data_IF_017690712834
#
_entry.id   IF_017690712834
#
_cell.length_a   1.000
_cell.length_b   1.000
_cell.length_c   1.000
_cell.angle_alpha   90.00
_cell.angle_beta   90.00
_cell.angle_gamma   90.00
#
_symmetry.space_group_name_H-M   'P 1'
#
loop_
_entity.id
_entity.type
_entity.pdbx_description
1 polymer ?
#
# COMPACT_ATOMS: atom_id res chain seq x y z
N UNK A 1 -14.82 17.99 8.69
CA UNK A 1 -13.60 16.81 8.95
C UNK A 1 -13.83 15.37 9.40
N UNK A 2 -14.62 14.42 8.71
CA UNK A 2 -14.85 13.28 9.61
C UNK A 2 -13.89 12.44 9.98
N UNK A 3 -14.08 11.60 10.99
CA UNK A 3 -12.78 10.57 11.73
C UNK A 3 -11.83 9.76 10.04
N UNK A 4 -12.64 9.22 9.29
CA UNK A 4 -12.41 8.11 8.58
C UNK A 4 -11.28 9.47 7.30
N UNK A 5 -11.81 10.99 6.76
CA UNK A 5 -11.03 12.00 6.19
C UNK A 5 -9.51 11.71 6.91
N UNK A 6 -9.59 11.88 8.16
CA UNK A 6 -8.54 11.91 9.17
C UNK A 6 -7.52 10.73 8.88
N UNK A 7 -7.79 9.45 9.32
CA UNK A 7 -7.29 8.30 8.75
C UNK A 7 -6.94 7.81 7.87
N UNK A 8 -7.37 8.02 6.69
CA UNK A 8 -6.61 8.44 5.13
C UNK A 8 -5.80 9.09 4.96
N UNK A 9 -5.54 10.34 5.93
CA UNK A 9 -3.94 11.35 5.85
C UNK A 9 -3.22 11.06 5.98
N UNK A 10 -3.16 9.99 6.82
CA UNK A 10 -2.22 9.53 7.98
C UNK A 10 -1.33 7.98 7.46
N UNK A 11 -2.48 7.33 6.67
CA UNK A 11 -2.12 5.84 6.42
C UNK A 11 -0.36 5.72 6.02
N UNK A 12 0.24 6.61 5.15
CA UNK A 12 1.57 6.51 5.02
C UNK A 12 2.60 6.48 5.81
N UNK A 13 2.23 8.18 6.60
CA UNK A 13 2.82 8.44 7.75
C UNK A 13 3.10 6.99 8.55
N UNK A 14 1.52 6.71 9.46
CA UNK A 14 1.49 5.21 10.39
C UNK A 14 2.43 4.37 9.91
N UNK A 15 2.15 4.16 8.46
CA UNK A 15 2.76 3.31 7.79
C UNK A 15 4.40 3.29 7.91
N UNK A 16 5.14 3.89 7.30
CA UNK A 16 6.49 4.24 7.63
C UNK A 16 7.03 4.53 9.41
N UNK A 17 6.13 5.52 9.71
CA UNK A 17 6.59 5.57 11.61
C UNK A 17 6.22 3.50 11.97
N UNK A 18 5.56 3.02 11.84
CA UNK A 18 5.19 2.03 12.42
C UNK A 18 6.52 1.11 11.82
N UNK A 19 6.44 0.76 10.53
CA UNK A 19 7.91 -0.39 10.16
C UNK A 19 8.74 0.39 10.33
N UNK A 20 9.57 1.42 10.24
CA UNK A 20 10.57 1.71 10.78
C UNK A 20 11.16 1.70 11.99
N UNK A 21 9.80 1.50 13.08
CA UNK A 21 10.31 1.23 14.14
C UNK A 21 10.68 -0.11 15.13
N UNK A 22 9.40 -1.17 13.85
CA UNK A 22 9.62 -2.65 14.19
C UNK A 22 11.18 -2.82 13.48
N UNK A 23 11.86 -2.29 12.23
CA UNK A 23 13.07 -2.21 11.69
C UNK A 23 13.92 -1.99 12.71
N UNK A 24 13.97 -1.37 13.99
CA UNK A 24 14.95 -0.08 14.84
C UNK A 24 15.72 0.15 14.02
N UNK A 25 15.36 0.96 12.84
CA UNK A 25 15.90 1.90 12.10
C UNK A 25 15.98 3.36 12.49
N UNK A 26 17.02 3.88 12.74
CA UNK A 26 17.00 5.39 12.67
C UNK A 26 16.65 6.19 11.37
N UNK A 27 15.94 7.63 11.63
CA UNK A 27 15.54 8.26 10.51
C UNK A 27 16.99 8.24 9.58
N UNK A 28 17.98 8.40 9.73
CA UNK A 28 19.02 8.27 8.98
C UNK A 28 19.44 6.73 8.23
N UNK A 29 19.60 6.35 9.25
CA UNK A 29 19.26 4.61 8.70
C UNK A 29 17.95 3.79 7.52
N UNK A 30 17.70 4.19 7.75
CA UNK A 30 15.90 4.40 7.03
C UNK A 30 16.16 4.88 5.96
N UNK A 31 16.32 6.13 5.53
CA UNK A 31 16.79 6.86 4.57
C UNK A 31 17.68 6.72 3.73
N UNK A 32 18.88 5.81 4.64
CA UNK A 32 19.64 5.27 3.90
C UNK A 32 19.36 3.85 3.49
N UNK A 33 18.52 2.94 3.49
CA UNK A 33 18.01 1.58 3.09
C UNK A 33 16.72 1.84 2.22
N UNK A 34 16.55 2.96 1.68
CA UNK A 34 15.69 3.87 0.85
C UNK A 34 16.37 3.46 -0.47
N UNK A 35 16.14 2.39 -1.48
CA UNK A 35 16.84 2.17 -2.74
C UNK A 35 16.00 1.76 -3.46
N UNK A 36 16.19 2.83 -4.79
CA UNK A 36 15.24 2.13 -5.91
C UNK A 36 15.51 0.46 -6.42
N UNK A 37 14.70 -0.44 -6.49
CA UNK A 37 15.27 -1.75 -7.04
C UNK A 37 15.49 -1.72 -8.69
N UNK A 38 14.99 -0.87 -9.26
CA UNK A 38 14.56 -0.44 -10.77
C UNK A 38 16.09 0.03 -11.15
N UNK A 39 17.02 0.93 -10.31
CA UNK A 39 17.93 1.63 -10.84
C UNK A 39 19.15 1.59 -10.14
N UNK A 40 18.97 0.93 -8.86
CA UNK A 40 19.81 1.30 -7.70
C UNK A 40 20.17 2.31 -7.10
N UNK A 41 19.90 3.31 -7.00
CA UNK A 41 19.36 4.82 -6.86
C UNK A 41 19.07 4.64 -5.21
N UNK A 42 20.02 5.33 -4.25
CA UNK A 42 19.30 5.27 -3.09
C UNK A 42 19.53 7.15 -2.73
N UNK A 43 19.44 7.40 -1.85
CA UNK A 43 19.29 8.99 -1.35
C UNK A 43 17.91 10.08 -2.06
N UNK A 44 17.03 9.26 -2.41
CA UNK A 44 15.82 9.27 -2.77
C UNK A 44 14.75 9.81 -2.07
N UNK A 45 15.02 9.06 -0.82
CA UNK A 45 14.07 9.56 0.62
C UNK A 45 15.03 10.38 1.56
N UNK A 46 14.98 11.96 1.95
CA UNK A 46 15.85 12.42 2.73
C UNK A 46 15.53 12.14 4.05
N UNK A 47 15.62 12.00 5.11
CA UNK A 47 15.79 11.49 6.89
C UNK A 47 14.62 12.85 6.83
N UNK A 48 15.16 13.93 6.69
CA UNK A 48 14.24 15.08 6.89
C UNK A 48 12.98 15.21 6.35
N UNK A 49 12.61 14.53 5.25
CA UNK A 49 11.13 14.04 4.76
C UNK A 49 10.69 12.94 5.43
N UNK A 50 11.09 12.01 6.06
CA UNK A 50 10.42 11.06 6.85
C UNK A 50 10.39 11.34 8.26
N UNK A 51 11.22 12.27 9.14
CA UNK A 51 10.75 13.12 10.02
C UNK A 51 9.68 14.10 10.21
N UNK A 52 9.64 14.78 8.87
CA UNK A 52 8.11 15.33 8.60
C UNK A 52 6.75 14.48 8.22
N UNK A 53 7.15 13.46 7.41
CA UNK A 53 5.82 12.60 7.69
C UNK A 53 5.16 11.98 8.67
N UNK A 54 6.23 11.07 9.49
CA UNK A 54 6.24 10.32 11.22
C UNK A 54 4.89 11.64 11.56
N UNK A 55 5.85 12.84 11.92
CA UNK A 55 4.91 14.14 12.57
C UNK A 55 3.43 14.90 11.66
N UNK A 56 3.18 13.78 10.77
CA UNK A 56 1.78 14.73 10.03
C UNK A 56 2.13 15.66 9.60
N UNK A 57 2.96 16.09 9.55
CA UNK A 57 3.44 17.48 8.95
C UNK A 57 3.10 17.36 7.39
N UNK A 58 3.11 18.75 6.33
CA UNK A 58 3.24 18.99 5.24
C UNK A 58 3.87 18.20 4.32
N UNK A 59 4.24 17.73 3.54
CA UNK A 59 5.23 16.90 2.53
C UNK A 59 4.98 16.72 1.35
N UNK A 60 5.80 17.08 0.28
CA UNK A 60 5.79 16.80 -1.22
C UNK A 60 5.23 15.26 -1.43
N UNK A 61 4.30 14.81 -2.06
CA UNK A 61 3.82 13.82 -2.48
C UNK A 61 4.81 12.49 -3.00
N UNK A 62 5.69 11.23 -2.70
CA UNK A 62 6.08 10.81 -3.57
C UNK A 62 5.89 10.36 -4.42
N UNK A 63 6.74 10.06 -5.66
CA UNK A 63 6.65 9.95 -6.82
C UNK A 63 7.24 8.73 -7.33
N UNK A 64 6.93 7.45 -8.50
CA UNK A 64 7.14 6.51 -7.94
C UNK A 64 8.51 5.57 -7.84
N UNK A 65 9.63 6.27 -8.79
CA UNK A 65 10.71 5.78 -7.54
C UNK A 65 10.94 5.92 -6.63
N UNK A 66 10.22 7.10 -5.63
CA UNK A 66 10.48 7.16 -4.15
C UNK A 66 9.66 6.24 -3.48
N UNK A 67 8.61 5.56 -4.15
CA UNK A 67 7.82 5.11 -3.58
C UNK A 67 8.14 3.37 -3.69
N UNK A 68 9.05 3.52 -4.64
CA UNK A 68 9.99 2.00 -4.82
C UNK A 68 10.95 1.59 -3.91
N UNK A 69 11.62 3.04 -3.79
CA UNK A 69 12.61 3.22 -2.54
C UNK A 69 12.25 3.01 -1.30
N UNK A 70 11.21 3.19 -0.88
CA UNK A 70 10.66 3.41 0.44
C UNK A 70 10.08 1.54 0.61
N UNK A 71 9.28 1.01 -0.76
CA UNK A 71 9.38 -0.18 -0.42
C UNK A 71 10.46 -1.25 0.30
N UNK A 72 11.77 -0.85 -0.41
CA UNK A 72 13.02 -2.07 -0.12
C UNK A 72 13.07 -1.06 1.37
N UNK A 73 12.97 0.13 1.78
CA UNK A 73 13.28 0.25 2.96
C UNK A 73 12.64 0.01 3.82
N UNK A 74 11.30 -0.26 3.84
CA UNK A 74 10.29 -0.67 4.84
C UNK A 74 9.87 -2.14 4.79
N UNK A 75 10.70 -3.09 3.81
CA UNK A 75 10.94 -4.39 3.81
C UNK A 75 9.25 -4.98 3.13
N UNK A 76 8.81 -4.29 2.31
CA UNK A 76 6.72 -3.97 1.89
C UNK A 76 6.73 -4.09 0.34
N UNK A 77 6.23 -4.70 -0.11
CA UNK A 77 5.46 -5.07 -1.57
C UNK A 77 5.32 -4.05 -1.52
N UNK A 78 5.51 -3.24 -3.00
CA UNK A 78 5.45 -1.98 -3.45
C UNK A 78 3.91 -1.36 -3.45
N UNK A 79 2.97 -2.55 -4.10
CA UNK A 79 1.64 -2.13 -3.84
C UNK A 79 0.61 -1.68 -2.47
N UNK A 80 1.31 -2.03 -1.53
CA UNK A 80 0.89 -1.92 -0.23
C UNK A 80 1.50 -0.47 0.01
N UNK A 81 2.81 0.30 -0.02
CA UNK A 81 3.13 1.70 -0.10
C UNK A 81 2.38 2.35 -0.57
N UNK A 82 2.38 2.28 -2.32
CA UNK A 82 1.25 2.83 -3.14
C UNK A 82 -0.14 3.06 -2.64
N UNK A 83 -1.05 2.07 -1.85
CA UNK A 83 -2.19 1.90 -1.38
C UNK A 83 -1.86 3.38 -0.49
N UNK A 84 -1.00 3.11 0.79
CA UNK A 84 -0.60 4.04 1.82
C UNK A 84 -0.91 5.39 0.98
N UNK A 85 0.12 5.36 -0.02
CA UNK A 85 0.32 6.73 -0.46
C UNK A 85 -1.04 7.54 -1.04
N UNK A 86 -1.57 6.52 -1.87
CA UNK A 86 -2.92 7.20 -2.48
C UNK A 86 -4.00 7.56 -1.36
N UNK A 87 -4.21 7.05 -0.66
CA UNK A 87 -5.16 7.18 0.73
C UNK A 87 -4.49 8.27 1.17
N UNK A 88 -3.31 8.72 1.72
CA UNK A 88 -3.02 10.09 2.00
C UNK A 88 -2.83 11.28 1.23
N UNK A 89 -2.43 11.34 0.22
CA UNK A 89 -2.14 12.25 -0.81
C UNK A 89 -3.02 12.55 -1.57
N UNK A 90 -4.09 11.44 -1.97
CA UNK A 90 -5.23 11.40 -3.04
C UNK A 90 -6.47 11.76 -3.12
N UNK A 91 -6.22 10.77 -1.28
CA UNK A 91 -7.78 10.37 -0.72
C UNK A 91 -8.22 9.10 -1.33
N UNK A 92 -7.34 8.61 -2.56
CA UNK A 92 -7.84 6.76 -2.62
C UNK A 92 -7.90 5.92 -2.10
N UNK A 93 -8.82 5.48 -1.59
CA UNK A 93 -8.77 4.27 -0.51
C UNK A 93 -9.05 3.06 -1.75
N UNK A 94 -8.24 2.78 -2.17
CA UNK A 94 -8.99 0.99 -3.04
C UNK A 94 -10.03 0.59 -2.28
N UNK A 95 -11.16 0.47 -3.19
CA UNK A 95 -12.09 -0.88 -3.22
C UNK A 95 -11.48 -1.84 -3.01
N UNK A 96 -10.39 -2.75 -2.55
CA UNK A 96 -10.27 -3.86 -2.32
C UNK A 96 -10.08 -4.50 -1.42
N UNK A 97 -11.50 -5.92 -1.88
CA UNK A 97 -12.34 -6.34 -0.29
C UNK A 97 -11.50 -6.67 0.70
N UNK A 98 -12.24 -5.64 1.49
CA UNK A 98 -11.48 -5.29 3.45
C UNK A 98 -12.04 -6.62 4.19
N UNK A 99 -12.82 -7.55 3.21
CA UNK A 99 -12.69 -9.07 4.90
C UNK A 99 -11.51 -10.14 4.46
N UNK A 100 -10.97 -10.39 5.20
CA UNK A 100 -10.59 -11.77 5.30
C UNK A 100 -10.56 -13.15 4.17
N UNK A 101 -11.92 -13.07 4.08
CA UNK A 101 -12.97 -13.99 3.52
C UNK A 101 -12.29 -13.59 1.55
N UNK A 102 -12.45 -12.25 1.51
CA UNK A 102 -12.35 -11.78 0.13
C UNK A 102 -11.11 -12.17 -0.35
N UNK A 103 -9.70 -12.10 0.44
CA UNK A 103 -8.41 -11.89 0.54
C UNK A 103 -8.34 -13.41 0.55
N UNK A 104 -8.70 -14.84 1.23
CA UNK A 104 -9.15 -15.73 1.02
C UNK A 104 -9.28 -16.03 -0.46
N UNK A 105 -10.38 -15.82 -0.87
CA UNK A 105 -10.55 -16.11 -2.42
C UNK A 105 -9.51 -15.66 -3.24
N UNK A 106 -8.68 -14.66 -3.43
CA UNK A 106 -7.70 -14.34 -3.70
C UNK A 106 -6.85 -15.11 -3.91
N UNK A 107 -6.44 -15.44 -2.34
CA UNK A 107 -5.14 -16.36 -2.27
C UNK A 107 -5.54 -17.67 -3.32
N UNK A 108 -6.87 -18.06 -2.76
CA UNK A 108 -7.04 -19.46 -3.37
C UNK A 108 -7.08 -19.50 -5.40
N UNK A 109 -7.51 -18.54 -5.70
CA UNK A 109 -7.69 -18.04 -7.11
C UNK A 109 -5.86 -18.07 -7.69
N UNK A 110 -4.85 -17.82 -6.87
CA UNK A 110 -3.31 -18.27 -7.17
C UNK A 110 -3.10 -19.30 -7.67
N UNK A 111 -3.55 -20.50 -6.69
CA UNK A 111 -3.63 -21.74 -7.04
C UNK A 111 -3.97 -22.34 -8.11
N UNK A 112 -4.84 -22.04 -8.66
CA UNK A 112 -5.74 -22.51 -9.78
C UNK A 112 -5.74 -22.61 -10.90
N UNK A 113 -5.65 -23.25 -11.62
CA UNK A 113 -5.16 -23.38 -13.33
C UNK A 113 -6.08 -22.58 -14.02
N UNK A 114 -5.77 -22.12 -15.31
CA UNK A 114 -6.63 -21.14 -15.76
C UNK A 114 -8.38 -21.55 -16.10
N UNK A 115 -8.33 -22.56 -16.05
CA UNK A 115 -9.44 -23.51 -16.59
C UNK A 115 -10.37 -23.19 -15.06
N UNK A 116 -9.90 -23.47 -13.82
CA UNK A 116 -10.67 -23.31 -12.87
C UNK A 116 -10.87 -22.03 -13.01
N UNK A 117 -9.47 -21.01 -12.80
CA UNK A 117 -10.25 -19.31 -12.84
C UNK A 117 -11.54 -19.36 -13.65
N UNK A 118 -11.74 -19.64 -14.77
CA UNK A 118 -12.78 -19.33 -15.55
C UNK A 118 -13.78 -19.91 -15.09
N UNK A 119 -14.00 -21.19 -14.25
CA UNK A 119 -15.26 -21.85 -13.89
C UNK A 119 -15.87 -21.19 -12.70
N UNK A 120 -14.62 -20.41 -11.79
CA UNK A 120 -14.74 -19.26 -10.75
C UNK A 120 -15.41 -18.14 -10.71
N UNK A 121 -14.77 -17.78 -11.91
CA UNK A 121 -15.33 -16.68 -12.69
C UNK A 121 -16.61 -16.11 -13.29
N UNK A 122 -17.37 -17.80 -13.57
CA UNK A 122 -18.41 -17.97 -14.31
C UNK A 122 -19.75 -17.87 -13.46
N UNK A 123 -19.28 -18.71 -12.19
CA UNK A 123 -20.02 -18.56 -10.70
C UNK A 123 -20.18 -17.14 -9.98
N UNK A 124 -19.33 -16.47 -10.10
CA UNK A 124 -19.18 -15.13 -9.57
C UNK A 124 -19.93 -13.99 -10.30
N UNK A 125 -20.36 -14.28 -11.67
CA UNK A 125 -21.23 -13.35 -12.63
C UNK A 125 -22.53 -14.15 -12.69
N UNK A 126 -22.68 -15.33 -12.10
CA UNK A 126 -23.79 -15.71 -11.85
C UNK A 126 -24.35 -15.26 -11.12
N UNK A 127 -23.74 -15.17 -9.51
CA UNK A 127 -24.34 -15.26 -8.35
C UNK A 127 -24.43 -13.53 -8.94
N UNK A 128 -23.88 -12.79 -9.45
CA UNK A 128 -24.26 -11.01 -9.81
C UNK A 128 -24.84 -10.56 -9.85
N UNK A 129 -25.70 -11.40 -11.09
CA UNK A 129 -26.74 -11.22 -12.22
C UNK A 129 -28.17 -11.39 -11.17
N UNK A 130 -27.69 -12.53 -10.24
CA UNK A 130 -28.88 -13.04 -9.66
C UNK A 130 -29.21 -11.83 -8.09
N UNK A 131 -28.74 -10.99 -8.39
CA UNK A 131 -28.41 -10.01 -7.14
C UNK A 131 -29.41 -8.71 -7.30
N UNK A 132 -28.81 -8.59 -9.14
CA UNK A 132 -29.26 -7.19 -9.61
C UNK A 132 -30.54 -7.54 -10.07
N UNK A 133 -31.31 -8.40 -10.26
CA UNK A 133 -32.16 -9.27 -10.62
C UNK A 133 -33.37 -8.86 -9.53
N UNK A 134 -33.67 -8.42 -8.57
CA UNK A 134 -33.93 -8.13 -7.21
C UNK A 134 -34.19 -7.18 -7.46
#
# INVERSE_FOLDING_TARGET
>A
MTEAERESRAQLSDLVHRRRKELRLSLRGFAAACVDPATGTGGLIGHNWVDRLEKHMATTPPQLPELRALATGLNLALPVVQEAAAAQFMGITPTYATSGEARALVTYAEGMTEDERRQLLAIVEAYDRSRTSR
#
